data_IF_950091538412
#
_entry.id   IF_950091538412
#
_cell.length_a   1.000
_cell.length_b   1.000
_cell.length_c   1.000
_cell.angle_alpha   90.00
_cell.angle_beta   90.00
_cell.angle_gamma   90.00
#
_symmetry.space_group_name_H-M   'P 1'
#
loop_
_entity.id
_entity.type
_entity.pdbx_description
1 polymer ?
#
# COMPACT_ATOMS: atom_id res chain seq x y z
N UNK A 1 37.52 -34.38 -43.05
CA UNK A 1 36.82 -33.71 -41.43
C UNK A 1 37.76 -32.67 -41.34
N UNK A 2 36.62 -31.10 -41.52
CA UNK A 2 36.87 -30.44 -39.86
C UNK A 2 36.46 -29.19 -40.88
N UNK A 3 35.20 -28.90 -40.52
CA UNK A 3 34.25 -28.05 -40.44
C UNK A 3 34.83 -26.72 -40.09
N UNK A 4 35.18 -25.24 -40.61
CA UNK A 4 35.23 -24.18 -39.85
C UNK A 4 33.69 -23.35 -39.51
N UNK A 5 33.75 -23.99 -38.10
CA UNK A 5 32.39 -22.56 -37.66
C UNK A 5 33.02 -21.17 -37.36
N UNK A 6 32.51 -20.32 -38.94
CA UNK A 6 32.40 -18.99 -38.83
C UNK A 6 31.31 -17.99 -38.23
N UNK A 7 30.40 -18.62 -36.79
CA UNK A 7 29.44 -17.98 -36.17
C UNK A 7 29.65 -16.97 -34.95
N UNK A 8 30.77 -16.84 -34.66
CA UNK A 8 30.44 -15.90 -33.37
C UNK A 8 30.24 -14.59 -33.58
N UNK A 9 31.21 -13.61 -34.41
CA UNK A 9 30.77 -12.22 -34.61
C UNK A 9 29.62 -12.04 -35.08
N UNK A 10 28.53 -12.75 -36.48
CA UNK A 10 27.05 -12.23 -36.54
C UNK A 10 26.38 -12.51 -35.15
N UNK A 11 26.48 -13.52 -33.96
CA UNK A 11 25.88 -13.68 -33.07
C UNK A 11 25.90 -12.54 -32.08
N UNK A 12 27.29 -12.13 -31.62
CA UNK A 12 27.05 -11.00 -30.79
C UNK A 12 26.88 -9.77 -31.59
N UNK A 13 27.04 -9.08 -32.90
CA UNK A 13 26.61 -8.25 -33.88
C UNK A 13 24.60 -8.37 -33.72
N UNK A 14 24.16 -9.03 -33.79
CA UNK A 14 22.76 -9.40 -33.93
C UNK A 14 22.30 -9.60 -31.83
N UNK A 15 23.32 -9.73 -30.86
CA UNK A 15 23.09 -9.38 -29.77
C UNK A 15 23.05 -7.89 -29.28
N UNK A 16 24.06 -7.39 -30.04
CA UNK A 16 24.03 -5.98 -29.76
C UNK A 16 22.81 -5.23 -30.10
N UNK A 17 22.28 -5.74 -31.27
CA UNK A 17 21.52 -4.63 -31.99
C UNK A 17 20.29 -5.39 -31.17
N UNK A 18 20.23 -6.56 -30.39
CA UNK A 18 18.98 -6.74 -30.14
C UNK A 18 19.12 -5.88 -28.49
N UNK A 19 19.87 -5.88 -28.18
CA UNK A 19 19.41 -5.54 -26.92
C UNK A 19 19.69 -3.52 -27.19
N UNK A 20 20.16 -3.09 -27.80
CA UNK A 20 19.88 -1.32 -28.62
C UNK A 20 18.41 -1.21 -28.56
N UNK A 21 17.74 -1.96 -29.56
CA UNK A 21 16.59 -1.94 -30.04
C UNK A 21 15.43 -2.03 -29.39
N UNK A 22 15.97 -3.44 -28.23
CA UNK A 22 14.95 -3.31 -27.08
C UNK A 22 14.43 -2.45 -26.53
N UNK A 23 12.76 -1.44 -26.77
CA UNK A 23 12.59 -0.44 -25.98
C UNK A 23 12.64 -0.71 -24.81
N UNK A 24 13.55 0.26 -24.10
CA UNK A 24 13.57 -0.10 -22.42
C UNK A 24 12.27 0.98 -22.44
N UNK A 25 11.48 0.25 -22.13
CA UNK A 25 9.62 1.05 -21.36
C UNK A 25 10.15 1.17 -20.17
N UNK A 26 11.31 1.78 -19.89
CA UNK A 26 12.34 2.16 -18.56
C UNK A 26 11.22 3.44 -18.90
N UNK A 27 9.92 3.97 -18.26
CA UNK A 27 9.22 4.95 -17.68
C UNK A 27 9.84 5.01 -16.63
N UNK A 28 11.21 5.84 -16.68
CA UNK A 28 11.71 6.73 -15.23
C UNK A 28 11.40 7.92 -15.48
N UNK A 29 10.32 7.92 -15.19
CA UNK A 29 9.29 8.84 -14.35
C UNK A 29 10.66 9.49 -13.40
N UNK A 30 11.06 11.19 -15.12
CA UNK A 30 11.97 11.71 -13.85
C UNK A 30 11.57 11.85 -12.42
N UNK A 31 12.78 12.03 -11.54
CA UNK A 31 12.90 11.86 -10.02
C UNK A 31 11.60 13.13 -9.62
N UNK A 32 11.46 14.59 -10.20
CA UNK A 32 10.23 15.49 -10.30
C UNK A 32 8.95 14.83 -10.58
N UNK A 33 8.52 14.22 -12.00
CA UNK A 33 7.77 13.60 -11.79
C UNK A 33 6.73 13.16 -11.05
N UNK A 34 7.87 12.02 -10.41
CA UNK A 34 8.02 10.89 -9.53
C UNK A 34 7.14 11.72 -7.96
N UNK A 35 7.90 12.83 -7.37
CA UNK A 35 7.61 13.43 -6.83
C UNK A 35 6.20 13.86 -6.40
N UNK A 36 6.00 14.28 -8.08
CA UNK A 36 4.59 14.98 -8.47
C UNK A 36 3.63 14.09 -8.48
N UNK A 37 3.44 12.91 -8.90
CA UNK A 37 2.56 12.14 -8.81
C UNK A 37 2.88 11.56 -7.77
N UNK A 38 3.62 11.06 -6.72
CA UNK A 38 3.67 10.89 -5.12
C UNK A 38 2.07 11.94 -4.75
N UNK A 39 2.71 13.23 -4.96
CA UNK A 39 1.44 13.89 -4.24
C UNK A 39 0.21 14.08 -4.48
N UNK A 40 0.06 14.16 -5.66
CA UNK A 40 -0.75 13.91 -6.24
C UNK A 40 -2.02 12.79 -6.05
N UNK A 41 -1.21 11.84 -5.79
CA UNK A 41 -1.87 10.53 -5.33
C UNK A 41 -2.28 10.71 -4.13
N UNK A 42 -1.49 11.30 -3.21
CA UNK A 42 -1.75 11.45 -1.40
C UNK A 42 -2.88 12.34 -1.66
N UNK A 43 -3.21 13.49 -2.07
CA UNK A 43 -4.39 14.42 -2.11
C UNK A 43 -5.46 13.75 -2.89
N UNK A 44 -5.89 12.57 -3.82
CA UNK A 44 -6.60 12.10 -4.71
C UNK A 44 -6.83 10.92 -3.07
N UNK A 45 -5.95 10.39 -2.48
CA UNK A 45 -6.58 9.25 -1.34
C UNK A 45 -7.39 10.10 -0.43
N UNK A 46 -6.83 11.40 -0.03
CA UNK A 46 -8.16 12.00 1.27
C UNK A 46 -9.24 12.45 0.43
N UNK A 47 -9.23 12.55 -0.54
CA UNK A 47 -10.59 13.21 -1.15
C UNK A 47 -11.55 12.08 -1.27
N UNK A 48 -11.11 11.11 -1.76
CA UNK A 48 -12.12 9.41 -2.11
C UNK A 48 -12.31 8.61 -0.68
N UNK A 49 -11.69 9.18 0.66
CA UNK A 49 -11.75 8.37 1.46
C UNK A 49 -13.22 8.21 1.56
N UNK A 50 -14.31 7.25 1.83
CA UNK A 50 -15.51 6.91 2.45
C UNK A 50 -15.98 7.57 3.61
N UNK A 51 -16.71 8.99 3.92
CA UNK A 51 -17.44 9.04 5.55
C UNK A 51 -17.81 8.06 6.30
N UNK A 52 -17.36 8.32 7.19
CA UNK A 52 -17.93 8.16 8.38
C UNK A 52 -19.67 7.57 8.33
N UNK A 53 -20.19 6.05 8.25
CA UNK A 53 -21.36 5.77 8.69
C UNK A 53 -22.28 6.34 9.89
N UNK A 54 -22.97 8.00 9.76
CA UNK A 54 -23.51 8.55 10.89
C UNK A 54 -24.90 7.86 11.45
N UNK A 55 -25.56 7.19 10.54
CA UNK A 55 -26.81 6.59 10.12
C UNK A 55 -26.80 5.38 10.62
N UNK A 56 -26.85 4.96 11.84
CA UNK A 56 -26.66 3.50 12.38
C UNK A 56 -28.32 2.64 12.53
N UNK A 57 -27.82 1.28 12.32
CA UNK A 57 -28.95 0.37 12.55
C UNK A 57 -29.26 -0.03 13.53
N UNK A 58 -30.40 -0.23 14.21
CA UNK A 58 -30.50 -0.50 15.27
C UNK A 58 -30.09 -2.18 15.53
N UNK A 59 -29.71 -2.81 14.74
CA UNK A 59 -29.45 -4.02 15.16
C UNK A 59 -27.90 -4.57 14.01
N UNK A 60 -26.94 -5.60 14.42
CA UNK A 60 -26.21 -5.22 13.61
C UNK A 60 -25.78 -7.39 13.76
N UNK A 61 -25.36 -8.01 12.99
CA UNK A 61 -25.03 -9.41 13.03
C UNK A 61 -24.01 -9.55 13.85
N UNK A 62 -23.11 -8.83 13.69
CA UNK A 62 -21.93 -8.59 13.99
C UNK A 62 -21.08 -7.25 14.38
N UNK A 63 -20.31 -6.92 15.04
CA UNK A 63 -19.56 -5.86 15.73
C UNK A 63 -18.21 -5.85 15.78
N UNK A 64 -17.56 -5.73 14.99
CA UNK A 64 -15.94 -5.59 14.87
C UNK A 64 -15.57 -4.24 15.39
N UNK A 65 -14.84 -4.45 16.65
CA UNK A 65 -14.22 -3.23 17.65
C UNK A 65 -12.62 -3.00 16.73
N UNK A 66 -12.14 -2.20 16.27
CA UNK A 66 -10.90 -1.80 15.71
C UNK A 66 -10.30 -2.01 14.77
N UNK A 67 -10.51 -1.49 13.83
CA UNK A 67 -9.86 -1.48 11.99
C UNK A 67 -8.28 -1.37 12.14
N UNK A 68 -8.12 -2.29 13.06
CA UNK A 68 -6.52 -2.70 13.14
C UNK A 68 -6.38 -3.95 11.69
N UNK A 69 -5.22 -4.25 11.79
CA UNK A 69 -4.72 -5.38 11.10
C UNK A 69 -5.77 -6.43 10.98
N UNK A 70 -5.99 -7.17 11.76
CA UNK A 70 -7.23 -8.18 11.99
C UNK A 70 -8.78 -7.63 11.70
N UNK A 71 -8.75 -6.68 12.46
CA UNK A 71 -10.17 -6.28 12.37
C UNK A 71 -10.64 -6.22 10.63
N UNK A 72 -9.62 -5.01 9.71
CA UNK A 72 -10.38 -4.92 8.71
C UNK A 72 -10.32 -6.37 7.80
N UNK A 73 -9.52 -7.70 8.07
CA UNK A 73 -9.64 -8.45 7.78
C UNK A 73 -10.93 -9.62 7.41
N UNK A 74 -11.15 -9.61 8.95
CA UNK A 74 -12.31 -9.88 9.30
C UNK A 74 -13.68 -9.41 9.17
N UNK A 75 -13.51 -7.92 9.00
CA UNK A 75 -14.81 -7.41 8.28
C UNK A 75 -15.14 -7.43 6.90
N UNK A 76 -13.99 -7.82 5.92
CA UNK A 76 -13.80 -7.95 5.05
C UNK A 76 -14.34 -9.13 4.76
N UNK A 77 -14.22 -10.26 4.98
CA UNK A 77 -14.52 -11.61 5.24
C UNK A 77 -15.92 -11.91 5.95
N UNK A 78 -16.88 -11.37 6.69
CA UNK A 78 -17.86 -11.28 7.24
C UNK A 78 -18.87 -10.26 6.11
N UNK A 79 -18.32 -9.40 5.52
CA UNK A 79 -18.91 -8.62 4.72
C UNK A 79 -19.47 -9.32 3.28
N UNK A 80 -18.15 -10.59 3.00
CA UNK A 80 -18.78 -11.44 1.73
C UNK A 80 -19.86 -12.15 1.55
N UNK A 81 -20.65 -12.27 2.97
CA UNK A 81 -22.07 -12.62 2.81
C UNK A 81 -22.84 -11.34 2.99
N UNK A 82 -23.49 -11.68 1.74
CA UNK A 82 -24.80 -9.98 1.93
C UNK A 82 -25.70 -10.11 2.69
N UNK A 83 -25.97 -10.99 3.59
CA UNK A 83 -27.45 -11.14 3.89
C UNK A 83 -26.48 -10.90 5.61
N UNK A 84 -25.38 -11.06 5.99
CA UNK A 84 -24.78 -10.34 7.09
C UNK A 84 -24.47 -8.65 7.50
N UNK A 85 -24.73 -7.68 8.08
CA UNK A 85 -25.02 -6.49 8.54
C UNK A 85 -23.77 -6.59 9.60
N UNK A 86 -22.80 -5.97 9.02
CA UNK A 86 -21.62 -5.64 9.73
C UNK A 86 -21.06 -4.64 10.55
N UNK A 87 -21.02 -4.26 11.65
CA UNK A 87 -20.31 -3.02 11.63
C UNK A 87 -18.86 -2.79 12.55
N UNK A 88 -18.59 -2.10 11.65
CA UNK A 88 -17.14 -1.76 12.22
C UNK A 88 -16.44 -0.55 12.73
N UNK A 89 -16.13 -0.60 13.92
CA UNK A 89 -15.73 0.38 14.80
C UNK A 89 -14.29 0.99 15.37
N UNK A 90 -13.72 1.43 14.48
CA UNK A 90 -12.42 2.14 14.91
C UNK A 90 -12.69 3.58 15.45
N UNK A 91 -11.37 3.91 17.08
CA UNK A 91 -11.22 4.78 17.74
C UNK A 91 -10.35 5.59 17.02
N UNK A 92 -9.62 5.36 16.34
CA UNK A 92 -8.10 5.90 15.56
C UNK A 92 -8.65 7.29 14.49
N UNK A 93 -8.30 8.11 13.80
CA UNK A 93 -8.37 8.79 12.97
C UNK A 93 -7.84 8.47 11.18
N UNK A 94 -8.67 8.82 10.62
CA UNK A 94 -8.93 8.50 9.22
C UNK A 94 -7.15 8.30 8.65
N UNK A 95 -6.89 7.55 8.00
CA UNK A 95 -5.56 7.69 7.15
C UNK A 95 -4.91 8.85 6.84
N UNK A 96 -4.03 8.81 6.79
CA UNK A 96 -3.08 10.47 6.18
C UNK A 96 -2.57 9.85 5.39
N UNK A 97 -1.93 10.72 4.71
CA UNK A 97 -0.52 9.95 3.52
C UNK A 97 0.35 10.15 3.52
N UNK A 98 0.50 10.97 5.14
CA UNK A 98 1.91 10.43 5.99
C UNK A 98 1.96 8.89 6.69
N UNK A 99 1.28 8.56 6.53
CA UNK A 99 1.27 7.17 7.36
C UNK A 99 1.59 6.21 5.97
N UNK A 100 1.46 6.57 4.45
CA UNK A 100 1.72 5.36 3.33
C UNK A 100 3.35 5.83 3.14
N UNK A 101 4.21 6.59 4.02
CA UNK A 101 5.67 6.99 3.67
C UNK A 101 6.43 6.14 4.87
N UNK A 102 7.09 5.45 4.25
CA UNK A 102 7.95 3.99 5.07
C UNK A 102 9.03 4.99 6.28
N UNK A 103 9.75 5.97 5.64
CA UNK A 103 10.41 6.72 6.08
C UNK A 103 10.21 7.49 7.16
N UNK A 104 9.20 8.07 7.06
CA UNK A 104 8.26 9.08 8.21
C UNK A 104 8.00 8.01 9.02
N UNK A 105 7.92 6.62 9.38
CA UNK A 105 7.26 5.71 10.12
C UNK A 105 7.40 5.77 11.67
N UNK A 106 8.96 6.40 11.89
CA UNK A 106 9.37 7.10 13.17
C UNK A 106 8.77 8.28 13.94
N UNK A 107 8.08 8.96 13.01
CA UNK A 107 7.38 10.24 13.33
C UNK A 107 5.96 10.00 13.77
N UNK A 108 5.58 8.88 13.36
CA UNK A 108 4.04 8.56 13.61
C UNK A 108 4.41 8.57 14.96
N UNK A 109 5.37 7.90 15.66
CA UNK A 109 5.20 7.52 16.74
C UNK A 109 4.73 8.84 17.82
N UNK A 110 5.05 10.02 17.49
CA UNK A 110 4.82 10.97 18.29
C UNK A 110 3.67 11.60 17.68
N UNK A 111 2.58 11.28 16.64
CA UNK A 111 1.48 11.74 16.54
C UNK A 111 0.25 11.13 17.45
N UNK A 112 -0.98 11.43 16.93
CA UNK A 112 -2.39 10.43 17.46
C UNK A 112 -2.50 9.33 16.77
N UNK A 113 -1.67 8.63 15.64
CA UNK A 113 -2.01 7.71 15.62
C UNK A 113 -1.17 6.62 16.31
N UNK A 114 -0.62 6.83 17.04
CA UNK A 114 0.00 6.16 18.51
C UNK A 114 -0.80 6.32 19.70
N UNK A 115 -1.71 5.31 20.23
CA UNK A 115 -1.90 4.96 21.63
C UNK A 115 -1.43 5.66 22.55
N UNK A 116 -0.11 5.55 22.40
CA UNK A 116 1.00 6.40 23.53
C UNK A 116 1.47 5.52 25.11
N UNK A 117 0.18 4.32 25.33
CA UNK A 117 0.36 3.19 26.25
C UNK A 117 1.70 3.20 26.61
N UNK A 118 1.83 3.64 27.93
CA UNK A 118 2.96 3.23 28.97
C UNK A 118 2.67 2.01 29.91
N UNK A 119 3.79 1.06 29.60
CA UNK A 119 4.04 0.18 30.90
C UNK A 119 4.50 -0.10 32.22
N UNK A 120 4.27 -0.32 32.82
CA UNK A 120 5.08 -0.26 34.46
C UNK A 120 6.15 -0.88 34.26
N UNK A 121 6.63 -0.23 35.46
CA UNK A 121 8.48 -1.31 35.88
C UNK A 121 7.94 -2.31 36.40
N UNK A 122 9.15 -2.86 35.58
CA UNK A 122 9.38 -4.30 36.19
C UNK A 122 10.40 -4.28 37.18
N UNK A 123 9.96 -5.03 38.17
CA UNK A 123 10.46 -5.60 39.77
C UNK A 123 11.68 -6.59 39.73
N UNK A 124 11.91 -6.85 38.30
CA UNK A 124 13.10 -8.07 38.03
C UNK A 124 13.79 -7.14 37.91
#
# INVERSE_FOLDING_TARGET
>A
MKSQRRAPMLLATLWIVFTVFIPTDTQVANPISSVVKFLQEGTNQLDNEPPDQTNLLSEYDFIVVGAGTAGCVVANRLTEIPEWKVLLVEAGVNENFVMDIPILANYLQFTDANWKYKTQSSNK
#
